data_IF_621326471950
#
_entry.id   IF_621326471950
#
_cell.length_a   1.000
_cell.length_b   1.000
_cell.length_c   1.000
_cell.angle_alpha   90.00
_cell.angle_beta   90.00
_cell.angle_gamma   90.00
#
_symmetry.space_group_name_H-M   'P 1'
#
loop_
_entity.id
_entity.type
_entity.pdbx_description
1 polymer ?
#
# COMPACT_ATOMS: atom_id res chain seq x y z
N UNK A 1 -10.72 -8.93 4.23
CA UNK A 1 -11.14 -10.08 5.19
C UNK A 1 -11.78 -9.54 6.20
N UNK A 2 -11.36 -8.70 7.29
CA UNK A 2 -11.95 -7.87 8.59
C UNK A 2 -13.64 -7.22 8.19
N UNK A 3 -13.24 -6.23 6.85
CA UNK A 3 -14.49 -5.54 6.70
C UNK A 3 -15.64 -7.15 5.97
N UNK A 4 -15.26 -8.27 5.52
CA UNK A 4 -16.35 -8.79 4.80
C UNK A 4 -17.27 -9.54 6.64
N UNK A 5 -16.07 -9.99 7.23
CA UNK A 5 -16.46 -10.27 8.60
C UNK A 5 -17.31 -9.45 9.86
N UNK A 6 -17.28 -8.30 9.17
CA UNK A 6 -18.08 -7.00 10.09
C UNK A 6 -19.31 -6.93 9.23
N UNK A 7 -18.92 -7.14 8.20
CA UNK A 7 -20.77 -7.36 7.56
C UNK A 7 -21.40 -8.56 7.14
N UNK A 8 -20.95 -9.42 7.49
CA UNK A 8 -21.40 -10.58 8.26
C UNK A 8 -21.61 -11.17 9.96
N UNK A 9 -21.73 -9.97 10.65
CA UNK A 9 -22.06 -9.60 11.68
C UNK A 9 -20.53 -9.92 13.15
N UNK A 10 -19.72 -9.87 12.39
CA UNK A 10 -18.60 -10.15 13.21
C UNK A 10 -17.64 -9.38 12.93
N UNK A 11 -17.64 -7.94 13.59
CA UNK A 11 -16.78 -7.02 13.38
C UNK A 11 -15.84 -6.67 14.42
N UNK A 12 -15.43 -7.58 15.15
CA UNK A 12 -14.24 -7.95 16.23
C UNK A 12 -13.35 -8.57 15.93
N UNK A 13 -13.34 -9.51 14.71
CA UNK A 13 -13.00 -10.38 14.57
C UNK A 13 -11.29 -10.36 14.60
N UNK A 14 -10.41 -8.86 14.50
CA UNK A 14 -8.89 -9.14 14.83
C UNK A 14 -9.04 -9.19 16.12
N UNK A 15 -9.84 -8.32 16.97
CA UNK A 15 -9.40 -9.07 18.75
C UNK A 15 -9.63 -10.50 19.08
N UNK A 16 -11.06 -10.87 19.09
CA UNK A 16 -10.86 -12.15 18.96
C UNK A 16 -10.11 -13.24 18.56
N UNK A 17 -9.17 -13.23 17.21
CA UNK A 17 -7.97 -13.55 16.57
C UNK A 17 -6.91 -13.80 17.41
N UNK A 18 -6.66 -12.49 18.05
CA UNK A 18 -5.42 -11.91 18.30
C UNK A 18 -5.63 -12.86 20.23
N UNK A 19 -6.51 -12.63 20.73
CA UNK A 19 -6.90 -13.71 21.97
C UNK A 19 -6.98 -15.08 22.06
N UNK A 20 -6.96 -15.51 20.58
CA UNK A 20 -7.74 -17.21 20.40
C UNK A 20 -8.95 -17.18 20.35
N UNK A 21 -10.09 -17.46 18.63
CA UNK A 21 -11.20 -17.74 17.99
C UNK A 21 -11.40 -18.93 18.01
N UNK A 22 -12.35 -19.42 18.80
CA UNK A 22 -12.91 -21.27 18.26
C UNK A 22 -13.53 -20.97 16.88
N UNK A 23 -12.92 -22.21 16.21
CA UNK A 23 -13.92 -22.27 14.98
C UNK A 23 -13.36 -23.68 14.63
N UNK A 24 -14.72 -24.56 14.35
CA UNK A 24 -14.57 -25.48 13.81
C UNK A 24 -13.79 -27.07 14.77
N UNK A 25 -13.82 -26.83 16.13
CA UNK A 25 -13.04 -27.37 17.47
C UNK A 25 -11.62 -27.33 17.43
N UNK A 26 -11.70 -26.29 16.83
CA UNK A 26 -9.98 -25.76 16.31
C UNK A 26 -9.66 -24.17 17.07
N UNK A 27 -8.92 -23.54 18.14
CA UNK A 27 -8.49 -22.29 18.69
C UNK A 27 -7.48 -21.72 17.50
N UNK A 28 -8.11 -20.34 17.01
CA UNK A 28 -6.92 -19.86 16.21
C UNK A 28 -6.61 -18.52 16.84
N UNK A 29 -5.30 -18.45 16.93
CA UNK A 29 -4.53 -17.48 17.15
C UNK A 29 -3.64 -16.98 16.17
N UNK A 30 -4.33 -16.01 15.62
CA UNK A 30 -3.43 -15.54 14.64
C UNK A 30 -3.27 -13.98 14.45
N UNK A 31 -2.27 -13.47 14.03
CA UNK A 31 -2.44 -12.10 14.06
C UNK A 31 -3.47 -11.35 12.07
N UNK A 32 -4.24 -10.99 12.36
CA UNK A 32 -4.69 -10.37 10.93
C UNK A 32 -3.71 -8.88 10.85
N UNK A 33 -3.58 -8.39 9.48
CA UNK A 33 -3.47 -7.00 9.16
C UNK A 33 -4.43 -6.10 9.07
N UNK A 34 -5.14 -6.72 8.37
CA UNK A 34 -6.38 -5.89 7.41
C UNK A 34 -6.83 -5.21 8.40
N UNK A 35 -7.97 -3.63 7.81
CA UNK A 35 -8.43 -2.93 9.12
C UNK A 35 -10.25 -3.45 8.11
N UNK A 36 -10.83 -3.05 8.95
CA UNK A 36 -13.05 -3.18 8.91
C UNK A 36 -12.64 -1.40 8.31
N UNK A 37 -13.30 -1.77 6.96
CA UNK A 37 -14.09 -0.62 6.27
C UNK A 37 -15.28 -0.23 6.08
N UNK A 38 -15.44 -1.40 7.04
CA UNK A 38 -17.31 -1.04 6.76
C UNK A 38 -18.13 0.21 7.31
N UNK A 39 -17.77 0.74 8.65
CA UNK A 39 -17.84 2.01 8.73
C UNK A 39 -18.11 3.13 7.70
N UNK A 40 -16.23 3.07 6.62
CA UNK A 40 -16.35 4.09 5.65
C UNK A 40 -17.04 3.83 5.03
N UNK A 41 -17.66 2.17 4.58
CA UNK A 41 -18.19 2.01 3.46
C UNK A 41 -19.70 2.85 3.41
N UNK A 42 -20.22 2.70 5.16
CA UNK A 42 -21.52 2.69 5.11
C UNK A 42 -21.73 4.67 5.32
N UNK A 43 -20.14 5.17 4.75
CA UNK A 43 -20.60 6.64 5.23
C UNK A 43 -20.41 7.10 6.90
N UNK A 44 -20.44 6.16 7.58
CA UNK A 44 -20.40 6.39 9.05
C UNK A 44 -19.37 7.25 9.58
N UNK A 45 -18.13 6.89 8.71
CA UNK A 45 -17.14 7.66 9.07
C UNK A 45 -16.15 8.39 7.91
N UNK A 46 -15.93 9.52 8.29
CA UNK A 46 -15.19 10.19 7.14
C UNK A 46 -14.18 9.85 6.81
N UNK A 47 -13.34 9.32 7.56
CA UNK A 47 -12.51 8.44 6.78
C UNK A 47 -12.00 6.88 6.87
N UNK A 48 -11.31 6.30 6.19
CA UNK A 48 -10.67 4.61 5.78
C UNK A 48 -9.78 4.84 7.12
N UNK A 49 -10.17 3.66 7.54
CA UNK A 49 -9.01 3.18 8.78
C UNK A 49 -7.17 2.94 8.54
N UNK A 50 -7.02 3.02 6.91
CA UNK A 50 -5.85 3.31 6.37
C UNK A 50 -5.66 4.36 5.22
N UNK A 51 -4.54 5.20 5.29
CA UNK A 51 -4.02 5.79 4.77
C UNK A 51 -2.91 5.47 3.75
N UNK A 52 -2.19 4.52 4.38
CA UNK A 52 -0.98 3.94 3.84
C UNK A 52 -1.40 2.13 3.00
N UNK A 53 -1.09 2.37 2.04
CA UNK A 53 -0.65 0.84 1.51
C UNK A 53 0.98 0.28 1.04
N UNK A 54 1.30 -0.89 1.08
CA UNK A 54 2.67 -1.49 1.61
C UNK A 54 2.27 -2.80 0.27
N UNK A 55 2.67 -2.44 -0.60
CA UNK A 55 3.11 -3.30 -1.62
C UNK A 55 4.34 -4.45 -2.04
N UNK A 56 4.03 -5.84 -1.58
CA UNK A 56 4.94 -7.01 -1.11
C UNK A 56 5.33 -7.50 -2.48
N UNK A 57 6.79 -7.67 -2.93
CA UNK A 57 6.58 -8.79 -4.13
C UNK A 57 6.68 -10.23 -3.49
N UNK A 58 6.88 -11.36 -4.39
CA UNK A 58 7.08 -12.53 -4.06
C UNK A 58 7.73 -12.98 -2.87
N UNK A 59 9.18 -12.48 -3.19
CA UNK A 59 10.20 -13.11 -1.92
C UNK A 59 9.50 -11.98 -0.72
N UNK A 60 8.36 -11.25 -0.35
CA UNK A 60 8.34 -10.57 1.16
C UNK A 60 9.21 -9.22 0.81
N UNK A 61 9.86 -8.66 -0.52
CA UNK A 61 10.66 -7.74 -0.20
C UNK A 61 9.43 -6.58 -0.13
N UNK A 62 9.76 -4.93 0.28
CA UNK A 62 8.86 -4.09 -0.24
C UNK A 62 9.05 -3.51 -1.34
N UNK A 63 8.59 -3.90 -2.13
CA UNK A 63 8.21 -2.80 -3.67
C UNK A 63 7.52 -1.33 -3.56
N UNK A 64 6.83 -0.96 -3.04
CA UNK A 64 6.57 0.10 -2.88
C UNK A 64 5.35 0.50 -2.05
N UNK A 65 5.63 1.26 -1.66
CA UNK A 65 4.80 2.62 -0.71
C UNK A 65 3.46 3.34 -1.30
N UNK A 66 3.06 3.70 -1.04
CA UNK A 66 1.55 4.60 -1.34
C UNK A 66 0.87 5.02 0.12
N UNK A 67 1.06 6.16 -0.07
CA UNK A 67 0.32 7.24 0.92
C UNK A 67 -1.02 8.77 0.37
N UNK A 68 -2.27 8.34 0.25
CA UNK A 68 -2.78 8.93 -0.45
C UNK A 68 -2.65 8.83 -1.54
N UNK A 69 -2.49 9.99 -2.81
CA UNK A 69 -2.14 10.13 -4.04
C UNK A 69 -0.90 9.84 -4.42
N UNK A 70 0.03 9.93 -3.89
CA UNK A 70 1.71 9.48 -3.56
C UNK A 70 2.14 7.97 -3.66
N UNK A 71 2.90 7.72 -4.79
CA UNK A 71 3.37 6.46 -5.08
C UNK A 71 4.93 6.27 -4.73
N UNK A 72 5.34 5.95 -4.11
CA UNK A 72 7.05 5.84 -3.73
C UNK A 72 7.66 4.42 -4.23
N UNK A 73 7.91 3.86 -5.27
CA UNK A 73 8.63 2.26 -5.59
C UNK A 73 10.13 2.16 -5.40
N UNK A 74 10.62 1.18 -4.97
CA UNK A 74 11.85 0.57 -4.59
C UNK A 74 11.79 -0.25 -5.73
N UNK A 75 11.08 -0.78 -6.33
CA UNK A 75 11.28 -1.84 -7.31
C UNK A 75 10.14 -1.87 -8.32
N UNK A 76 10.46 -2.02 -9.65
CA UNK A 76 9.26 -2.35 -10.49
C UNK A 76 9.96 -3.53 -11.08
N UNK A 77 8.66 -4.15 -11.27
CA UNK A 77 8.58 -5.56 -11.87
C UNK A 77 7.58 -5.21 -13.21
N UNK A 78 8.68 -5.05 -14.21
CA UNK A 78 8.21 -5.23 -16.52
C UNK A 78 7.53 -6.89 -16.61
N UNK A 79 6.28 -6.30 -17.46
CA UNK A 79 6.35 -8.10 -17.61
C UNK A 79 5.20 -8.77 -17.91
N UNK A 80 4.72 -9.67 -17.80
CA UNK A 80 3.73 -10.66 -17.31
C UNK A 80 4.30 -10.86 -15.73
N UNK A 81 3.24 -11.57 -15.11
CA UNK A 81 3.31 -13.15 -13.91
C UNK A 81 3.76 -13.72 -13.62
N UNK A 82 4.27 -14.32 -15.42
CA UNK A 82 5.16 -15.42 -15.66
C UNK A 82 7.04 -15.00 -16.23
N UNK A 83 6.90 -14.05 -16.28
CA UNK A 83 8.62 -13.24 -17.13
C UNK A 83 8.55 -12.38 -16.25
N UNK A 84 7.97 -11.34 -15.58
CA UNK A 84 8.39 -10.20 -14.64
C UNK A 84 10.01 -9.92 -14.53
N UNK A 85 10.40 -9.23 -14.58
CA UNK A 85 12.01 -9.12 -13.83
C UNK A 85 11.64 -8.12 -13.17
N UNK A 86 12.26 -7.83 -11.54
CA UNK A 86 12.18 -7.26 -10.99
C UNK A 86 13.65 -6.47 -11.09
N UNK A 87 13.14 -5.59 -11.71
CA UNK A 87 14.32 -4.03 -11.05
C UNK A 87 14.66 -3.16 -10.13
N UNK A 88 15.63 -2.52 -9.62
CA UNK A 88 15.87 -2.40 -7.97
C UNK A 88 16.51 -0.47 -9.17
N UNK A 89 15.56 0.58 -9.58
CA UNK A 89 16.12 1.76 -9.50
C UNK A 89 17.36 1.91 -8.75
N UNK A 90 18.43 2.58 -8.70
CA UNK A 90 19.50 3.42 -8.05
C UNK A 90 18.24 4.70 -7.15
N UNK A 91 17.44 5.03 -7.37
CA UNK A 91 16.91 6.03 -7.01
C UNK A 91 15.05 5.39 -7.09
N UNK A 92 14.66 5.84 -5.96
CA UNK A 92 13.03 5.25 -5.49
C UNK A 92 12.47 6.29 -6.74
N UNK A 93 11.32 5.39 -7.51
CA UNK A 93 10.69 5.80 -8.32
C UNK A 93 9.59 7.01 -7.69
N UNK A 94 9.47 8.44 -7.95
CA UNK A 94 7.96 9.02 -6.93
C UNK A 94 6.79 9.22 -8.04
N UNK A 95 5.99 8.82 -7.75
CA UNK A 95 4.38 8.83 -8.61
C UNK A 95 3.15 9.62 -7.77
N UNK A 96 2.82 10.55 -8.92
CA UNK A 96 1.69 11.30 -7.94
C UNK A 96 0.33 10.51 -8.99
N UNK A 97 -0.03 9.87 -8.40
CA UNK A 97 -1.25 8.74 -8.57
C UNK A 97 -2.35 9.28 -9.26
N UNK A 98 -2.78 11.07 -8.97
CA UNK A 98 -3.84 11.69 -9.52
C UNK A 98 -3.10 12.20 -10.58
N UNK A 99 -2.45 12.35 -10.89
CA UNK A 99 -1.99 13.11 -12.49
C UNK A 99 -1.21 12.16 -13.07
N UNK A 100 -0.54 10.92 -12.76
CA UNK A 100 -0.04 10.22 -13.25
C UNK A 100 -1.05 8.54 -12.98
N UNK A 101 -2.59 8.51 -13.13
CA UNK A 101 -2.61 7.19 -12.67
C UNK A 101 -2.19 5.72 -13.66
N UNK A 102 -1.30 5.79 -14.57
CA UNK A 102 -0.84 4.67 -15.31
C UNK A 102 0.73 4.82 -14.81
N UNK A 103 1.12 5.37 -14.04
CA UNK A 103 2.56 5.21 -13.95
C UNK A 103 3.21 5.45 -15.16
N UNK A 104 3.43 5.61 -15.88
CA UNK A 104 4.08 5.94 -17.00
C UNK A 104 5.39 6.89 -16.90
N UNK A 105 4.90 8.20 -16.48
CA UNK A 105 6.13 9.54 -16.22
C UNK A 105 7.31 9.04 -16.20
N UNK A 106 7.67 8.46 -15.03
CA UNK A 106 9.00 7.64 -14.95
C UNK A 106 9.53 7.34 -16.77
N UNK A 107 8.62 6.20 -17.44
CA UNK A 107 9.37 5.77 -18.40
C UNK A 107 9.06 6.20 -19.90
N UNK A 108 8.23 7.30 -19.84
CA UNK A 108 7.72 8.12 -21.19
C UNK A 108 7.63 9.28 -21.14
N UNK A 109 8.27 9.74 -20.08
CA UNK A 109 8.19 11.93 -19.97
C UNK A 109 9.82 11.94 -19.63
N UNK A 110 10.10 12.46 -20.79
CA UNK A 110 11.36 13.16 -20.73
C UNK A 110 11.70 14.38 -19.89
N UNK A 111 10.72 14.85 -19.26
CA UNK A 111 10.76 15.88 -18.06
C UNK A 111 10.79 15.02 -16.39
N UNK A 112 10.71 14.10 -16.91
CA UNK A 112 10.86 13.29 -15.37
C UNK A 112 11.30 13.54 -14.27
N UNK A 113 12.85 13.00 -15.08
CA UNK A 113 14.13 13.46 -13.85
C UNK A 113 14.67 14.39 -13.33
N UNK A 114 14.09 15.74 -14.73
CA UNK A 114 14.30 16.95 -13.68
C UNK A 114 13.26 17.26 -12.98
N UNK A 115 12.16 16.76 -12.62
CA UNK A 115 11.06 16.70 -12.10
C UNK A 115 11.52 15.89 -10.30
N UNK A 116 11.79 14.76 -10.77
CA UNK A 116 12.10 13.72 -9.50
C UNK A 116 13.56 14.67 -9.14
N UNK A 117 14.26 15.13 -9.58
CA UNK A 117 15.73 15.91 -8.90
C UNK A 117 14.86 17.30 -8.19
N UNK A 118 14.15 17.89 -8.21
CA UNK A 118 13.39 18.84 -8.33
C UNK A 118 12.75 18.23 -6.84
N UNK A 119 11.77 17.62 -6.71
CA UNK A 119 10.97 17.02 -5.33
C UNK A 119 12.21 16.44 -4.66
N UNK A 120 12.87 15.85 -4.94
CA UNK A 120 14.26 15.44 -4.04
C UNK A 120 14.66 16.44 -2.82
N UNK A 121 14.89 17.48 -3.91
CA UNK A 121 15.66 18.49 -2.89
C UNK A 121 15.13 19.41 -2.13
N UNK A 122 13.79 19.61 -2.22
CA UNK A 122 12.54 20.04 -1.29
C UNK A 122 12.17 19.31 -0.73
N UNK A 123 12.59 17.65 -0.60
CA UNK A 123 12.24 16.53 0.70
C UNK A 123 13.77 16.83 1.58
N UNK A 124 15.04 16.91 1.08
CA UNK A 124 15.97 17.05 1.67
C UNK A 124 16.19 18.29 2.59
N UNK A 125 15.37 19.49 2.13
CA UNK A 125 15.41 20.71 2.76
C UNK A 125 14.31 20.82 3.82
N UNK A 126 13.29 20.33 3.92
CA UNK A 126 12.32 19.78 5.06
C UNK A 126 13.01 19.56 6.11
N UNK A 127 13.79 18.32 5.94
CA UNK A 127 14.42 17.64 6.61
C UNK A 127 15.38 18.47 8.06
N UNK A 128 15.95 19.40 7.20
CA UNK A 128 16.62 20.21 8.14
C UNK A 128 16.01 21.28 9.28
N UNK A 129 14.82 21.51 9.53
CA UNK A 129 13.57 22.34 9.99
C UNK A 129 13.37 21.65 10.99
#
# INVERSE_FOLDING_TARGET
MPTLLAAAGEPDIIEKLKNGYEANGRTWKVHADGCNFLPFLKSEAAKGPREEIYYFGQGGDLNAIRWNDWKVSFATEDGNIATAVRNVPGWPVITNLRADPYERASSQSGMYIRWHADISRCLSRCRKS
#
